data_IF_540880211332
#
_entry.id   IF_540880211332
#
_cell.length_a   1.000
_cell.length_b   1.000
_cell.length_c   1.000
_cell.angle_alpha   90.00
_cell.angle_beta   90.00
_cell.angle_gamma   90.00
#
_symmetry.space_group_name_H-M   'P 1'
#
loop_
_entity.id
_entity.type
_entity.pdbx_description
1 polymer ?
#
# COMPACT_ATOMS: atom_id res chain seq x y z
N UNK A 1 -13.17 24.21 -16.42
CA UNK A 1 -14.28 22.57 -16.26
C UNK A 1 -12.94 21.71 -16.74
N UNK A 2 -12.26 20.42 -15.67
CA UNK A 2 -11.62 19.80 -16.28
C UNK A 2 -12.14 18.39 -16.85
N UNK A 3 -11.73 17.66 -17.62
CA UNK A 3 -12.57 16.48 -17.71
C UNK A 3 -11.76 15.38 -17.14
N UNK A 4 -12.28 14.35 -16.29
CA UNK A 4 -11.71 13.29 -15.82
C UNK A 4 -12.28 11.66 -16.56
N UNK A 5 -11.26 10.77 -16.55
CA UNK A 5 -11.93 9.54 -16.89
C UNK A 5 -11.68 8.79 -15.89
N UNK A 6 -12.62 8.01 -15.09
CA UNK A 6 -12.66 7.49 -13.47
C UNK A 6 -12.73 5.92 -13.99
N UNK A 7 -12.16 4.96 -13.25
CA UNK A 7 -12.04 3.51 -13.48
C UNK A 7 -12.14 3.12 -11.78
N UNK A 8 -12.32 1.61 -11.60
CA UNK A 8 -11.75 1.14 -10.44
C UNK A 8 -12.04 -0.20 -11.05
N UNK A 9 -10.69 -1.03 -10.39
CA UNK A 9 -10.87 -2.29 -10.51
C UNK A 9 -11.22 -3.25 -9.66
N UNK A 10 -12.22 -3.87 -9.67
CA UNK A 10 -13.30 -3.96 -8.37
C UNK A 10 -12.50 -5.04 -7.59
N UNK A 11 -11.70 -6.32 -8.05
CA UNK A 11 -10.75 -6.97 -7.23
C UNK A 11 -9.36 -6.88 -6.85
N UNK A 12 -9.54 -4.97 -7.04
CA UNK A 12 -7.78 -4.92 -6.15
C UNK A 12 -8.04 -4.67 -4.86
N UNK A 13 -7.12 -5.18 -4.06
CA UNK A 13 -6.72 -5.22 -2.55
C UNK A 13 -7.29 -6.14 -1.87
N UNK A 14 -7.90 -7.35 -2.70
CA UNK A 14 -8.00 -8.46 -1.60
C UNK A 14 -6.87 -9.57 -1.00
N UNK A 15 -5.83 -9.64 -2.50
CA UNK A 15 -4.80 -10.59 -2.32
C UNK A 15 -3.75 -10.26 -0.72
N UNK A 16 -3.68 -8.74 -0.13
CA UNK A 16 -2.55 -8.84 0.57
C UNK A 16 -3.27 -9.46 2.06
N UNK A 17 -4.54 -8.69 2.11
CA UNK A 17 -5.26 -8.73 3.18
C UNK A 17 -5.30 -10.66 3.50
N UNK A 18 -5.36 -11.06 2.82
CA UNK A 18 -5.63 -12.82 2.66
C UNK A 18 -4.49 -13.60 2.67
N UNK A 19 -2.83 -12.70 2.51
CA UNK A 19 -1.22 -13.23 2.28
C UNK A 19 -1.10 -13.87 1.11
N UNK A 20 -1.75 -13.54 0.57
CA UNK A 20 -1.63 -14.09 -1.27
C UNK A 20 -0.69 -13.10 -2.20
N UNK A 21 -0.36 -12.38 -1.23
CA UNK A 21 0.39 -10.75 -2.01
C UNK A 21 0.32 -10.39 -3.57
N UNK A 22 -0.92 -10.52 -3.85
CA UNK A 22 -1.60 -10.08 -4.63
C UNK A 22 -3.09 -10.89 -5.32
N UNK A 23 -3.95 -10.49 -6.12
CA UNK A 23 -4.83 -11.36 -6.46
C UNK A 23 -4.93 -11.66 -7.96
N UNK A 24 -4.01 -11.51 -8.65
CA UNK A 24 -3.74 -11.67 -10.18
C UNK A 24 -3.17 -13.52 -10.39
N UNK A 25 -4.74 -13.72 -11.32
CA UNK A 25 -4.94 -15.37 -11.53
C UNK A 25 -5.42 -16.00 -9.92
N UNK A 26 -5.85 -15.08 -9.19
CA UNK A 26 -5.82 -15.99 -7.33
C UNK A 26 -7.15 -15.46 -6.79
N UNK A 27 -8.04 -14.93 -7.62
CA UNK A 27 -9.36 -14.25 -7.27
C UNK A 27 -10.13 -15.10 -6.29
N UNK A 28 -10.29 -16.53 -7.34
CA UNK A 28 -11.02 -17.13 -6.64
C UNK A 28 -10.72 -17.90 -5.37
N UNK A 29 -9.30 -17.51 -5.07
CA UNK A 29 -8.37 -18.35 -3.96
C UNK A 29 -8.71 -17.14 -2.63
N UNK A 30 -8.48 -16.00 -3.21
CA UNK A 30 -8.68 -14.73 -2.19
C UNK A 30 -10.18 -14.85 -1.92
N UNK A 31 -10.83 -14.97 -2.47
CA UNK A 31 -12.59 -15.17 -2.22
C UNK A 31 -12.39 -16.42 -1.29
N UNK A 32 -12.46 -17.33 -1.92
CA UNK A 32 -11.92 -18.54 -0.34
C UNK A 32 -11.48 -18.35 0.67
N UNK A 33 -10.17 -17.29 0.72
CA UNK A 33 -9.79 -17.09 2.46
C UNK A 33 -10.72 -16.35 2.65
N UNK A 34 -11.75 -15.54 2.49
CA UNK A 34 -12.74 -14.36 3.10
C UNK A 34 -12.31 -13.14 2.34
N UNK A 35 -11.67 -12.67 1.85
CA UNK A 35 -10.81 -11.98 1.28
C UNK A 35 -12.25 -10.91 1.04
N UNK A 36 -12.27 -9.44 1.38
CA UNK A 36 -13.42 -8.73 0.86
C UNK A 36 -12.81 -7.50 -0.29
N UNK A 37 -13.26 -7.48 -1.44
CA UNK A 37 -12.57 -5.70 -2.32
C UNK A 37 -12.61 -4.62 -1.34
N UNK A 38 -11.30 -4.19 -1.60
CA UNK A 38 -11.10 -2.99 -0.82
C UNK A 38 -11.05 -1.88 -1.73
N UNK A 39 -11.11 -1.68 -2.89
CA UNK A 39 -11.30 -0.79 -4.21
C UNK A 39 -12.11 0.19 -4.07
N UNK A 40 -13.16 -0.03 -3.99
CA UNK A 40 -14.28 0.50 -4.00
C UNK A 40 -14.33 1.76 -3.00
N UNK A 41 -14.34 1.10 -1.46
CA UNK A 41 -13.64 2.08 -0.59
C UNK A 41 -13.07 3.06 -0.47
N UNK A 42 -11.62 2.86 -0.89
CA UNK A 42 -10.59 3.61 -1.32
C UNK A 42 -10.92 4.80 -2.24
N UNK A 43 -11.44 4.42 -3.20
CA UNK A 43 -11.59 5.53 -4.19
C UNK A 43 -13.08 6.29 -3.74
N UNK A 44 -14.22 5.71 -2.98
CA UNK A 44 -15.11 6.47 -2.07
C UNK A 44 -14.27 7.83 -1.33
N UNK A 45 -13.40 6.79 -0.42
CA UNK A 45 -12.50 8.18 0.46
C UNK A 45 -11.87 8.71 -0.60
N UNK A 46 -11.39 8.80 -1.61
CA UNK A 46 -10.62 9.91 -2.50
C UNK A 46 -12.02 10.71 -2.85
N UNK A 47 -12.75 10.04 -3.85
CA UNK A 47 -14.29 11.24 -4.39
C UNK A 47 -14.96 11.60 -3.79
N UNK A 48 -15.24 11.33 -2.09
CA UNK A 48 -16.35 12.52 -1.40
C UNK A 48 -16.02 13.71 -1.12
N UNK A 49 -14.58 13.57 -0.90
CA UNK A 49 -14.04 15.40 -0.38
C UNK A 49 -14.02 16.23 -1.78
N UNK A 50 -14.90 15.38 -2.89
CA UNK A 50 -14.56 16.15 -4.58
C UNK A 50 -16.50 16.12 -4.67
N UNK A 51 -17.00 16.33 -3.96
CA UNK A 51 -18.84 16.52 -4.27
C UNK A 51 -18.71 18.00 -4.75
N UNK A 52 -19.59 18.38 -5.48
CA UNK A 52 -19.45 19.44 -5.86
C UNK A 52 -18.67 20.35 -6.59
N UNK A 53 -17.47 19.79 -6.71
CA UNK A 53 -16.69 20.26 -7.84
C UNK A 53 -16.63 20.55 -9.53
N UNK A 54 -16.41 21.27 -9.89
CA UNK A 54 -16.56 21.49 -11.81
C UNK A 54 -15.66 21.01 -12.42
N UNK A 55 -16.02 19.33 -12.21
CA UNK A 55 -15.45 18.64 -12.28
C UNK A 55 -16.59 17.39 -13.73
N UNK A 56 -16.30 17.59 -14.79
CA UNK A 56 -16.52 16.19 -15.80
C UNK A 56 -16.17 14.93 -16.01
N UNK A 57 -17.28 14.03 -15.20
CA UNK A 57 -16.86 12.89 -15.05
C UNK A 57 -17.24 11.57 -16.30
N UNK A 58 -16.24 11.04 -16.97
CA UNK A 58 -16.04 9.80 -17.52
C UNK A 58 -16.19 8.65 -16.71
N UNK A 59 -16.55 7.52 -16.84
CA UNK A 59 -16.12 6.24 -16.09
C UNK A 59 -17.20 5.35 -16.95
N UNK A 60 -16.87 3.93 -16.01
CA UNK A 60 -17.33 2.24 -16.50
C UNK A 60 -18.47 2.31 -16.06
N UNK A 61 -19.66 1.65 -15.97
CA UNK A 61 -21.07 1.15 -15.89
C UNK A 61 -20.28 0.29 -14.54
N UNK A 62 -21.25 0.04 -13.76
CA UNK A 62 -20.90 -0.94 -12.32
C UNK A 62 -20.77 -2.01 -12.82
N UNK A 63 -19.52 -3.05 -12.09
CA UNK A 63 -18.45 -2.45 -10.80
C UNK A 63 -17.66 -1.87 -10.93
N UNK A 64 -16.94 -1.26 -12.12
CA UNK A 64 -16.23 -0.48 -12.12
C UNK A 64 -15.85 1.50 -12.07
N UNK A 65 -16.91 1.61 -11.57
CA UNK A 65 -16.73 2.67 -11.28
C UNK A 65 -18.07 3.89 -11.24
N UNK A 66 -18.74 3.63 -11.75
CA UNK A 66 -20.53 4.43 -11.72
C UNK A 66 -21.05 4.19 -10.16
N UNK A 67 -20.82 3.45 -9.41
CA UNK A 67 -21.47 2.80 -8.65
C UNK A 67 -20.85 3.77 -7.46
N UNK A 68 -19.37 3.76 -7.52
CA UNK A 68 -18.69 4.19 -6.22
C UNK A 68 -18.61 5.99 -6.72
N UNK A 69 -18.92 6.35 -7.60
CA UNK A 69 -19.37 8.06 -8.22
C UNK A 69 -20.85 8.36 -7.54
N UNK A 70 -21.35 7.37 -7.41
CA UNK A 70 -22.81 7.72 -7.04
C UNK A 70 -23.00 8.20 -5.66
N UNK A 71 -21.93 7.20 -4.82
CA UNK A 71 -21.65 6.86 -2.95
C UNK A 71 -21.04 7.73 -2.94
N UNK A 72 -20.45 8.80 -4.00
CA UNK A 72 -19.46 9.64 -3.46
C UNK A 72 -20.65 11.26 -3.53
N UNK A 73 -21.90 10.69 -4.08
CA UNK A 73 -22.50 12.03 -4.31
C UNK A 73 -22.27 12.53 -6.09
N UNK A 74 -21.75 12.40 -6.87
CA UNK A 74 -21.48 12.71 -7.91
C UNK A 74 -21.89 12.09 -8.74
N UNK A 75 -23.15 12.67 -9.10
CA UNK A 75 -24.18 12.23 -10.05
C UNK A 75 -24.26 12.57 -11.65
N UNK A 76 -23.79 13.49 -11.49
CA UNK A 76 -22.88 14.38 -13.34
C UNK A 76 -22.14 13.48 -13.66
N UNK A 77 -22.27 12.61 -14.32
CA UNK A 77 -21.04 11.45 -15.21
C UNK A 77 -21.69 11.08 -16.45
N UNK A 78 -21.01 10.56 -17.12
CA UNK A 78 -21.17 10.00 -18.49
C UNK A 78 -20.27 8.34 -18.28
N UNK A 79 -21.28 7.44 -18.50
CA UNK A 79 -20.71 6.12 -18.38
C UNK A 79 -20.35 5.91 -19.83
N UNK A 80 -18.60 5.44 -20.49
CA UNK A 80 -18.51 5.10 -21.64
C UNK A 80 -18.34 4.00 -21.89
N UNK A 81 -17.82 2.79 -21.04
CA UNK A 81 -17.86 1.87 -21.01
C UNK A 81 -18.24 0.53 -20.28
N UNK A 82 -19.22 -0.59 -20.64
CA UNK A 82 -20.24 -2.00 -20.06
C UNK A 82 -19.43 -2.94 -19.89
N UNK A 83 -18.66 -3.27 -18.54
CA UNK A 83 -17.99 -4.32 -18.64
C UNK A 83 -18.85 -5.42 -18.08
N UNK A 84 -17.71 -7.06 -18.84
CA UNK A 84 -18.77 -8.19 -18.50
C UNK A 84 -18.31 -8.00 -17.00
N UNK A 85 -19.78 -9.36 -16.71
CA UNK A 85 -19.25 -10.00 -15.39
C UNK A 85 -18.44 -11.59 -15.43
N UNK A 86 -17.66 -11.77 -14.61
CA UNK A 86 -16.40 -11.58 -14.19
C UNK A 86 -15.56 -10.05 -14.95
N UNK A 87 -15.38 -8.74 -14.35
CA UNK A 87 -14.53 -8.25 -14.77
C UNK A 87 -13.08 -8.47 -15.20
N UNK A 88 -12.39 -8.14 -16.34
CA UNK A 88 -10.82 -8.12 -16.50
C UNK A 88 -10.24 -7.46 -16.86
N UNK A 89 -8.74 -7.38 -16.67
CA UNK A 89 -7.79 -6.59 -17.14
C UNK A 89 -7.82 -6.08 -18.70
N UNK A 90 -9.00 -6.95 -19.72
CA UNK A 90 -9.71 -5.96 -20.74
C UNK A 90 -10.57 -4.80 -21.28
N UNK A 91 -11.39 -5.02 -19.66
CA UNK A 91 -12.06 -4.30 -19.36
C UNK A 91 -11.82 -3.25 -18.63
N UNK A 92 -10.46 -3.27 -18.13
CA UNK A 92 -9.75 -1.87 -17.91
C UNK A 92 -9.13 -1.00 -18.95
N UNK A 93 -8.91 -1.74 -19.86
CA UNK A 93 -8.10 -0.94 -20.88
C UNK A 93 -8.81 -0.26 -22.18
N UNK A 94 -10.39 -1.07 -22.06
CA UNK A 94 -11.27 -0.67 -23.08
C UNK A 94 -11.30 0.77 -22.74
N UNK A 95 -12.36 0.35 -20.91
CA UNK A 95 -12.76 1.60 -20.01
C UNK A 95 -11.40 2.87 -20.34
N UNK A 96 -10.61 2.55 -20.36
CA UNK A 96 -9.04 3.47 -20.28
C UNK A 96 -9.31 4.68 -22.07
N UNK A 97 -9.18 3.23 -23.18
CA UNK A 97 -9.33 3.81 -24.08
C UNK A 97 -10.63 4.74 -24.61
N UNK A 98 -11.48 4.06 -24.15
CA UNK A 98 -13.05 5.01 -24.04
C UNK A 98 -13.07 6.66 -23.71
N UNK A 99 -12.12 6.53 -22.73
CA UNK A 99 -11.46 7.95 -22.00
C UNK A 99 -10.97 8.51 -22.39
N UNK A 100 -9.46 8.13 -23.51
CA UNK A 100 -8.85 8.61 -24.19
C UNK A 100 -9.67 8.96 -25.55
N UNK A 101 -10.39 8.62 -26.02
CA UNK A 101 -11.27 8.86 -26.79
C UNK A 101 -12.15 10.14 -26.93
N UNK A 102 -12.72 10.22 -25.94
CA UNK A 102 -13.85 11.14 -24.76
C UNK A 102 -12.64 12.42 -24.41
N UNK A 103 -11.46 12.29 -24.80
CA UNK A 103 -10.36 13.46 -24.72
C UNK A 103 -10.27 14.25 -23.03
N UNK A 104 -10.42 12.86 -22.21
CA UNK A 104 -10.39 13.79 -20.69
C UNK A 104 -8.76 14.14 -20.43
N UNK A 105 -8.88 15.07 -19.52
CA UNK A 105 -7.47 15.89 -19.26
C UNK A 105 -6.63 14.92 -18.17
N UNK A 106 -7.27 14.03 -17.45
CA UNK A 106 -6.50 12.93 -16.82
C UNK A 106 -7.21 11.67 -16.16
N UNK A 107 -6.70 10.55 -16.55
CA UNK A 107 -7.62 9.14 -15.68
C UNK A 107 -7.06 9.07 -14.35
N UNK A 108 -7.78 9.06 -13.94
CA UNK A 108 -7.56 8.44 -12.31
C UNK A 108 -8.62 6.87 -12.28
N UNK A 109 -7.63 6.17 -11.84
CA UNK A 109 -7.61 4.55 -11.56
C UNK A 109 -7.57 4.47 -9.82
N UNK A 110 -8.55 3.24 -9.64
CA UNK A 110 -8.92 2.66 -8.43
C UNK A 110 -8.15 0.96 -8.55
N UNK A 111 -6.33 0.94 -7.50
CA UNK A 111 -6.13 -0.46 -7.89
C UNK A 111 -4.97 -0.31 -7.59
N UNK A 112 -4.04 -1.70 -8.47
CA UNK A 112 -2.66 -1.41 -7.78
C UNK A 112 -1.69 -1.54 -9.19
N UNK A 113 -0.50 -2.26 -9.06
CA UNK A 113 0.33 -2.28 -9.74
C UNK A 113 0.03 -2.82 -11.15
N UNK A 114 -0.78 -3.82 -10.76
CA UNK A 114 -0.94 -4.42 -12.28
C UNK A 114 -2.38 -3.79 -12.85
N UNK A 115 -2.91 -3.14 -12.08
CA UNK A 115 -4.12 -2.19 -12.77
C UNK A 115 -3.16 -0.88 -13.22
N UNK A 116 -1.99 -0.11 -12.70
CA UNK A 116 -1.40 0.80 -13.59
C UNK A 116 -0.44 0.46 -14.39
N UNK A 117 -0.20 -1.09 -14.96
CA UNK A 117 0.45 -1.41 -16.02
C UNK A 117 -0.95 -1.67 -17.34
N UNK A 118 -1.94 -1.72 -16.98
CA UNK A 118 -3.13 -2.08 -18.26
C UNK A 118 -3.52 -1.14 -18.23
N UNK A 119 -3.38 0.52 -17.35
CA UNK A 119 -3.98 1.53 -17.50
C UNK A 119 -3.03 2.32 -18.75
N UNK A 120 -1.12 2.06 -18.34
CA UNK A 120 -0.31 2.29 -19.10
C UNK A 120 -0.37 1.27 -20.89
N UNK A 121 -0.70 0.38 -20.55
CA UNK A 121 -1.07 -0.21 -21.75
C UNK A 121 -2.11 0.12 -22.83
N UNK A 122 -3.15 1.25 -22.38
CA UNK A 122 -4.35 1.47 -22.48
C UNK A 122 -4.21 2.74 -23.33
N UNK A 123 -3.11 3.76 -22.93
CA UNK A 123 -3.30 5.29 -23.55
C UNK A 123 -1.86 5.86 -23.28
N UNK A 124 -0.86 5.11 -22.87
CA UNK A 124 0.52 5.06 -23.17
C UNK A 124 1.08 6.34 -21.85
N UNK A 125 1.73 7.24 -22.90
CA UNK A 125 2.08 8.65 -22.22
C UNK A 125 0.89 9.83 -22.80
N UNK A 126 -0.20 9.95 -23.58
CA UNK A 126 -0.82 10.60 -24.14
C UNK A 126 -1.53 11.52 -22.88
N UNK A 127 -2.27 10.97 -22.23
CA UNK A 127 -3.28 11.52 -20.93
C UNK A 127 -2.22 11.38 -19.64
N UNK A 128 -1.71 12.50 -18.90
CA UNK A 128 -1.81 12.05 -17.47
C UNK A 128 -2.44 10.95 -16.70
N UNK A 129 -2.01 10.26 -16.14
CA UNK A 129 -3.08 9.49 -14.84
C UNK A 129 -2.67 9.52 -13.50
N UNK A 130 -3.47 8.82 -12.67
CA UNK A 130 -3.06 8.86 -11.21
C UNK A 130 -4.09 8.31 -11.04
N UNK A 131 -2.99 7.30 -9.57
CA UNK A 131 -3.64 5.91 -9.20
C UNK A 131 -4.26 6.57 -7.75
N UNK A 132 -4.96 6.03 -7.38
CA UNK A 132 -5.81 5.95 -5.99
C UNK A 132 -5.07 4.77 -5.36
N UNK A 133 -4.56 4.73 -4.55
CA UNK A 133 -3.91 2.72 -4.11
C UNK A 133 -5.37 2.32 -3.64
N UNK A 134 -5.42 0.53 -3.82
CA UNK A 134 -6.07 -0.05 -3.12
C UNK A 134 -5.32 -1.45 -3.37
N UNK A 135 -4.04 -1.62 -3.72
CA UNK A 135 -3.49 -2.70 -3.61
C UNK A 135 -2.17 -2.46 -2.58
N UNK A 136 -1.47 -3.55 -2.36
CA UNK A 136 -1.21 -4.24 -1.02
C UNK A 136 1.11 -3.90 -1.65
N UNK A 137 0.89 -3.78 -2.70
CA UNK A 137 2.52 -4.01 -3.63
C UNK A 137 2.31 -2.89 -4.39
N UNK A 138 2.74 -1.28 -3.98
CA UNK A 138 2.76 -0.54 -5.01
C UNK A 138 4.07 0.18 -5.19
N UNK A 139 4.57 -0.74 -6.20
CA UNK A 139 6.56 0.26 -6.56
C UNK A 139 6.07 0.68 -7.43
N UNK A 140 5.10 1.55 -8.60
CA UNK A 140 4.77 2.67 -9.35
C UNK A 140 4.59 3.69 -8.84
N UNK A 141 5.49 4.61 -9.53
CA UNK A 141 5.19 6.05 -8.66
C UNK A 141 4.11 7.18 -9.50
N UNK A 142 3.20 6.13 -9.56
CA UNK A 142 2.06 6.74 -10.62
C UNK A 142 0.84 7.11 -9.70
N UNK A 143 1.17 5.97 -7.96
CA UNK A 143 -0.38 6.21 -6.76
C UNK A 143 0.34 7.47 -6.36
N UNK A 144 -0.95 8.01 -5.90
CA UNK A 144 -0.63 8.87 -4.17
C UNK A 144 -0.55 8.22 -3.03
N UNK A 145 0.01 8.83 -2.77
CA UNK A 145 0.00 8.35 -1.12
C UNK A 145 -0.72 7.90 0.12
N UNK A 146 -1.60 8.33 -0.46
CA UNK A 146 -3.39 7.81 0.24
C UNK A 146 -4.41 8.60 -0.73
N UNK A 147 -5.92 8.22 -0.05
CA UNK A 147 -7.07 8.55 -0.81
C UNK A 147 -7.09 10.15 -0.64
N UNK A 148 -6.92 10.73 0.37
CA UNK A 148 -7.01 12.08 0.88
C UNK A 148 -5.83 12.76 -0.41
N UNK A 149 -4.66 12.42 0.02
CA UNK A 149 -3.50 12.74 -1.03
C UNK A 149 -4.34 12.65 -2.63
N UNK A 150 -4.86 11.73 -3.32
CA UNK A 150 -5.47 11.71 -4.38
C UNK A 150 -6.45 12.78 -4.09
N UNK A 151 -7.21 13.13 -3.49
CA UNK A 151 -8.52 14.27 -3.85
C UNK A 151 -7.68 15.49 -3.60
N UNK A 152 -6.77 16.06 -3.22
CA UNK A 152 -6.01 17.26 -3.33
C UNK A 152 -4.89 17.36 -4.87
N UNK A 153 -4.42 15.83 -4.93
CA UNK A 153 -3.52 16.32 -6.45
C UNK A 153 -5.22 16.22 -7.98
N UNK A 154 -6.31 15.99 -7.53
CA UNK A 154 -7.15 15.87 -8.54
C UNK A 154 -7.76 17.46 -8.36
N UNK A 155 -7.66 18.26 -6.91
CA UNK A 155 -8.53 19.48 -6.91
C UNK A 155 -7.37 20.45 -7.57
N UNK A 156 -5.82 20.13 -7.90
CA UNK A 156 -5.05 21.19 -8.86
C UNK A 156 -4.22 20.52 -10.02
N UNK A 157 -4.79 19.51 -10.36
CA UNK A 157 -4.72 18.71 -12.03
C UNK A 157 -5.07 19.67 -12.58
N UNK A 158 -3.71 19.94 -13.46
CA UNK A 158 -3.81 20.82 -14.51
C UNK A 158 -3.02 22.49 -14.40
N UNK A 159 -3.00 22.89 -12.73
CA UNK A 159 -1.93 23.42 -12.13
C UNK A 159 -1.04 23.29 -11.93
N UNK A 160 -0.95 22.16 -11.73
CA UNK A 160 -0.03 21.53 -11.26
C UNK A 160 1.42 21.14 -11.99
N UNK A 161 2.61 20.44 -12.29
CA UNK A 161 3.19 20.37 -13.03
C UNK A 161 3.04 18.38 -13.27
N UNK A 162 2.83 18.31 -14.54
CA UNK A 162 2.95 16.42 -14.44
C UNK A 162 4.72 16.49 -14.66
N UNK A 163 4.92 14.98 -14.09
CA UNK A 163 6.34 14.29 -14.11
C UNK A 163 5.72 12.99 -14.78
N UNK A 164 6.95 12.51 -15.28
CA UNK A 164 7.00 11.14 -15.76
C UNK A 164 7.21 10.21 -14.25
N UNK A 165 6.95 9.55 -14.49
CA UNK A 165 6.99 8.25 -13.16
C UNK A 165 7.19 7.18 -13.61
N UNK A 166 7.88 6.23 -12.74
CA UNK A 166 8.20 4.78 -13.20
C UNK A 166 6.69 3.65 -12.25
N UNK A 167 5.94 3.05 -14.02
CA UNK A 167 5.61 2.59 -13.63
C UNK A 167 6.03 1.14 -13.63
N UNK A 168 6.54 0.29 -12.23
CA UNK A 168 7.13 -1.02 -12.14
C UNK A 168 6.22 -2.01 -12.65
N UNK A 169 6.43 -3.78 -12.79
CA UNK A 169 6.01 -4.86 -12.81
C UNK A 169 7.02 -5.55 -12.23
N UNK A 170 6.09 -6.04 -11.45
CA UNK A 170 6.54 -7.15 -10.30
C UNK A 170 6.00 -8.17 -10.27
N UNK A 171 7.25 -9.22 -10.72
CA UNK A 171 7.02 -10.42 -10.49
C UNK A 171 6.30 -11.38 -9.58
N UNK A 172 4.87 -11.73 -9.43
CA UNK A 172 4.42 -12.36 -8.74
C UNK A 172 4.60 -13.29 -8.24
N UNK A 173 5.12 -14.29 -9.41
CA UNK A 173 5.28 -15.38 -8.60
C UNK A 173 6.62 -15.68 -8.54
N UNK A 174 7.89 -15.28 -8.52
CA UNK A 174 8.81 -14.65 -7.64
C UNK A 174 8.55 -14.35 -6.59
N UNK A 175 7.80 -13.31 -6.10
CA UNK A 175 7.53 -12.94 -4.61
C UNK A 175 6.56 -13.49 -4.37
N UNK A 176 6.14 -14.87 -4.82
CA UNK A 176 5.63 -15.57 -3.99
C UNK A 176 6.36 -16.34 -3.61
N UNK A 177 7.44 -16.68 -3.99
CA UNK A 177 8.91 -17.64 -3.94
C UNK A 177 9.53 -16.65 -2.79
N UNK A 178 8.90 -15.79 -2.00
CA UNK A 178 9.83 -15.03 -1.29
C UNK A 178 11.02 -14.38 -2.07
N UNK A 179 11.10 -14.04 -3.35
CA UNK A 179 12.42 -13.29 -4.01
C UNK A 179 11.57 -11.88 -4.18
N UNK A 180 12.05 -10.84 -4.32
CA UNK A 180 11.66 -9.89 -4.33
C UNK A 180 12.38 -9.43 -5.89
N UNK A 181 11.46 -9.49 -7.54
CA UNK A 181 11.83 -8.92 -8.37
C UNK A 181 10.92 -8.26 -9.37
N UNK A 182 11.27 -7.50 -9.52
CA UNK A 182 10.96 -5.74 -9.89
C UNK A 182 11.58 -4.99 -11.17
N UNK A 183 10.78 -4.87 -12.39
CA UNK A 183 11.47 -4.46 -13.48
C UNK A 183 10.47 -3.32 -13.89
N UNK A 184 11.55 -2.21 -14.09
CA UNK A 184 10.69 -0.93 -15.12
C UNK A 184 9.96 -1.73 -16.09
N UNK A 185 8.43 -1.14 -15.81
CA UNK A 185 7.89 -1.32 -17.19
C UNK A 185 7.47 -0.16 -17.70
N UNK A 186 7.58 0.75 -17.57
CA UNK A 186 7.90 2.13 -18.50
C UNK A 186 7.62 3.20 -17.41
N UNK A 187 7.03 4.51 -18.54
CA UNK A 187 6.62 5.69 -17.59
C UNK A 187 5.35 6.37 -18.16
N UNK A 188 5.03 6.71 -17.21
CA UNK A 188 3.56 7.36 -17.49
C UNK A 188 3.71 8.86 -16.78
N UNK A 189 3.01 9.51 -17.31
CA UNK A 189 2.59 11.07 -16.81
C UNK A 189 1.89 11.74 -15.74
N UNK A 190 2.26 12.17 -14.29
CA UNK A 190 1.63 11.82 -12.99
C UNK A 190 1.42 13.24 -12.62
N UNK A 191 0.18 13.96 -12.05
CA UNK A 191 0.19 15.12 -11.87
C UNK A 191 1.22 15.19 -10.17
N UNK A 192 2.25 15.99 -10.08
CA UNK A 192 3.16 15.63 -8.98
C UNK A 192 3.42 16.84 -8.31
N UNK A 193 3.67 16.47 -6.81
CA UNK A 193 3.58 16.97 -5.35
C UNK A 193 4.52 16.40 -4.74
N UNK A 194 6.00 16.45 -4.55
CA UNK A 194 6.64 15.56 -3.52
C UNK A 194 6.15 15.30 -2.41
N UNK A 195 5.62 15.50 -1.44
CA UNK A 195 4.90 15.36 -1.00
C UNK A 195 3.23 14.39 -0.31
N UNK A 196 3.05 13.81 -1.97
CA UNK A 196 2.08 13.33 -2.37
C UNK A 196 1.83 12.42 -2.67
N UNK A 197 2.81 12.23 -3.29
CA UNK A 197 3.03 11.02 -4.45
C UNK A 197 3.64 9.76 -3.86
N UNK A 198 4.10 8.72 -4.28
CA UNK A 198 5.09 7.60 -3.95
C UNK A 198 6.20 7.46 -4.15
N UNK A 199 7.29 7.17 -4.12
CA UNK A 199 8.37 7.24 -4.45
C UNK A 199 9.12 5.26 -4.84
N UNK A 200 10.03 5.57 -5.62
CA UNK A 200 10.37 3.89 -6.11
C UNK A 200 11.64 3.60 -4.46
N UNK A 201 11.14 2.18 -4.94
CA UNK A 201 12.08 1.51 -3.91
C UNK A 201 13.58 1.57 -3.95
N UNK A 202 14.52 2.44 -3.61
CA UNK A 202 15.96 2.14 -4.43
C UNK A 202 16.78 0.79 -2.90
N UNK A 203 18.12 0.90 -3.40
CA UNK A 203 18.73 -0.54 -2.84
C UNK A 203 20.03 0.43 -2.59
N UNK A 204 20.64 0.61 -1.37
CA UNK A 204 21.52 1.14 -0.64
C UNK A 204 23.08 0.44 -0.76
N UNK A 205 24.03 0.98 -0.95
CA UNK A 205 25.49 0.57 -0.71
C UNK A 205 25.29 -0.61 1.10
N UNK A 206 25.38 -2.11 0.14
CA UNK A 206 25.06 -3.27 1.22
C UNK A 206 26.26 -3.34 2.40
N UNK A 207 27.61 -2.96 2.62
CA UNK A 207 28.45 -3.26 3.71
C UNK A 207 27.85 -2.75 4.94
N UNK A 208 27.40 -1.31 4.90
CA UNK A 208 27.05 -0.75 6.17
C UNK A 208 25.80 -1.05 6.33
N UNK A 209 24.73 -1.26 5.20
CA UNK A 209 23.30 -1.66 5.67
C UNK A 209 23.32 -2.87 6.34
N UNK A 210 23.69 -3.93 6.10
CA UNK A 210 23.72 -5.62 6.67
C UNK A 210 24.10 -4.71 8.25
N UNK A 211 25.43 -4.52 7.97
CA UNK A 211 25.74 -4.24 9.96
C UNK A 211 24.79 -3.80 10.80
N UNK A 212 24.19 -2.32 9.84
CA UNK A 212 23.13 -2.04 10.46
C UNK A 212 21.73 -2.69 11.00
N UNK A 213 21.76 -3.94 9.97
CA UNK A 213 20.47 -4.63 10.66
C UNK A 213 20.83 -5.56 11.28
N UNK A 214 22.11 -5.88 11.70
CA UNK A 214 22.36 -6.85 12.82
C UNK A 214 22.64 -6.32 13.96
N UNK A 215 23.18 -5.01 13.94
CA UNK A 215 23.06 -4.38 15.36
C UNK A 215 21.22 -4.32 15.92
N UNK A 216 20.31 -3.84 15.05
CA UNK A 216 18.97 -3.61 15.34
C UNK A 216 18.94 -5.28 15.65
N UNK A 217 18.86 -6.38 14.58
CA UNK A 217 18.69 -7.61 15.65
C UNK A 217 19.05 -7.87 16.83
N UNK A 218 20.37 -7.60 17.33
CA UNK A 218 21.11 -7.59 18.53
C UNK A 218 20.15 -6.89 19.66
N UNK A 219 19.97 -5.88 19.54
CA UNK A 219 18.99 -5.17 20.16
C UNK A 219 17.31 -5.82 20.53
N UNK A 220 17.11 -5.97 19.26
CA UNK A 220 15.76 -6.44 19.39
C UNK A 220 15.57 -7.68 20.18
N UNK A 221 16.56 -8.87 19.76
CA UNK A 221 16.73 -10.04 20.27
C UNK A 221 16.82 -10.19 21.86
N UNK A 222 18.00 -8.90 22.59
CA UNK A 222 18.34 -8.71 24.10
C UNK A 222 16.62 -7.72 24.65
N UNK A 223 16.01 -7.56 24.22
CA UNK A 223 14.84 -6.93 24.71
C UNK A 223 13.52 -7.00 24.46
N UNK A 224 13.29 -8.18 23.81
CA UNK A 224 12.45 -9.09 23.96
C UNK A 224 11.86 -9.85 25.21
N UNK A 225 11.03 -9.80 25.37
CA UNK A 225 10.05 -10.43 26.56
C UNK A 225 9.80 -12.13 26.44
N UNK A 226 9.53 -12.42 27.61
CA UNK A 226 9.13 -13.84 27.55
C UNK A 226 7.60 -13.86 27.67
N UNK A 227 6.95 -14.65 27.34
CA UNK A 227 5.78 -15.20 27.10
C UNK A 227 4.72 -13.97 26.50
N UNK A 228 5.60 -13.13 25.61
CA UNK A 228 4.86 -12.38 24.45
C UNK A 228 4.71 -12.58 22.62
N UNK A 229 3.71 -12.24 22.83
CA UNK A 229 3.77 -12.30 21.20
C UNK A 229 4.23 -11.70 20.55
N UNK A 230 5.01 -11.90 19.16
CA UNK A 230 5.71 -10.75 18.56
C UNK A 230 5.08 -11.32 16.94
N UNK A 231 4.40 -9.50 16.47
CA UNK A 231 3.99 -9.77 15.05
C UNK A 231 4.83 -9.27 14.37
N UNK A 232 5.50 -9.95 13.55
CA UNK A 232 6.83 -9.51 12.96
C UNK A 232 6.64 -8.68 11.53
N UNK A 233 6.57 -7.81 10.70
CA UNK A 233 6.57 -7.27 9.63
C UNK A 233 7.11 -7.54 8.55
N UNK A 234 6.73 -7.68 7.36
CA UNK A 234 7.50 -8.13 6.15
C UNK A 234 8.99 -7.49 5.99
N UNK A 235 10.28 -7.42 5.33
CA UNK A 235 11.06 -6.66 5.46
C UNK A 235 12.43 -7.41 5.64
N UNK A 236 14.04 -6.86 4.83
CA UNK A 236 15.39 -7.49 5.15
C UNK A 236 15.45 -7.31 6.87
N UNK A 237 15.16 -5.92 7.14
CA UNK A 237 15.47 -5.59 8.51
C UNK A 237 14.69 -6.57 9.49
N UNK A 238 13.58 -6.72 9.59
CA UNK A 238 12.78 -7.42 10.11
C UNK A 238 13.42 -9.28 10.19
N UNK A 239 13.31 -9.33 8.87
CA UNK A 239 14.04 -11.08 8.71
C UNK A 239 15.27 -11.36 9.36
N UNK A 240 16.35 -10.16 9.40
CA UNK A 240 16.90 -9.97 10.69
C UNK A 240 17.41 -10.59 11.94
N UNK A 241 15.72 -9.79 12.60
CA UNK A 241 16.16 -10.04 13.59
C UNK A 241 15.62 -11.63 13.74
N UNK A 242 14.83 -12.24 12.74
CA UNK A 242 14.13 -13.66 13.06
C UNK A 242 15.08 -14.64 12.70
N UNK A 243 16.47 -13.94 11.89
CA UNK A 243 17.57 -15.15 11.48
C UNK A 243 18.42 -15.18 12.85
N UNK A 244 18.49 -13.66 13.71
CA UNK A 244 19.21 -14.14 14.70
C UNK A 244 18.31 -14.48 16.14
N UNK A 245 17.23 -14.77 16.02
CA UNK A 245 16.57 -15.43 16.64
C UNK A 245 16.80 -17.05 16.48
N UNK A 246 17.83 -17.41 15.14
CA UNK A 246 17.75 -18.82 14.74
C UNK A 246 16.13 -19.41 13.87
N UNK A 247 15.49 -18.21 13.53
CA UNK A 247 14.47 -18.91 13.14
C UNK A 247 14.28 -18.33 11.38
N UNK A 248 13.65 -18.99 11.09
CA UNK A 248 13.61 -18.94 9.18
C UNK A 248 12.76 -17.80 9.04
N UNK A 249 13.17 -16.33 8.41
CA UNK A 249 12.00 -15.71 8.14
C UNK A 249 10.74 -15.46 6.62
N UNK A 250 10.13 -15.08 6.47
CA UNK A 250 9.32 -14.94 5.62
C UNK A 250 9.39 -13.57 5.16
N UNK A 251 9.94 -13.22 4.26
CA UNK A 251 10.46 -12.05 3.33
C UNK A 251 9.32 -10.89 3.24
N UNK A 252 8.64 -11.41 2.72
CA UNK A 252 7.19 -11.24 2.22
C UNK A 252 6.11 -10.67 2.76
N UNK A 253 5.96 -11.41 3.90
CA UNK A 253 5.10 -11.64 4.87
C UNK A 253 5.13 -11.25 6.40
N UNK A 254 4.28 -11.62 7.29
CA UNK A 254 3.75 -11.62 8.56
C UNK A 254 4.29 -12.41 8.95
N UNK A 255 5.08 -12.57 10.30
CA UNK A 255 5.67 -13.93 10.96
C UNK A 255 4.86 -13.81 12.42
N UNK A 256 4.52 -14.39 13.29
CA UNK A 256 4.41 -14.46 14.17
C UNK A 256 5.14 -15.12 15.13
N UNK A 257 6.24 -14.59 16.58
CA UNK A 257 6.67 -15.47 16.75
C UNK A 257 6.43 -15.90 18.42
N UNK A 258 6.94 -16.31 19.40
CA UNK A 258 6.68 -16.24 21.07
C UNK A 258 7.43 -17.09 21.46
N UNK A 259 8.62 -16.64 22.71
CA UNK A 259 9.48 -17.38 22.96
C UNK A 259 10.73 -18.10 21.98
N UNK A 260 10.80 -17.43 21.16
CA UNK A 260 11.92 -18.16 20.01
C UNK A 260 11.15 -19.00 19.29
N UNK A 261 9.90 -18.85 19.57
CA UNK A 261 9.29 -20.27 18.21
C UNK A 261 8.39 -19.62 17.29
N UNK A 262 8.20 -20.05 15.96
CA UNK A 262 7.07 -19.53 15.15
C UNK A 262 5.98 -20.49 15.46
N UNK A 263 5.10 -19.27 15.88
CA UNK A 263 3.52 -19.94 16.16
C UNK A 263 2.70 -19.74 14.91
N UNK A 264 3.04 -18.70 14.15
CA UNK A 264 2.53 -18.27 12.62
C UNK A 264 3.36 -18.41 11.52
N UNK A 265 3.50 -18.87 10.26
CA UNK A 265 4.21 -18.04 8.78
C UNK A 265 3.23 -17.44 8.46
N UNK A 266 3.48 -16.34 7.68
CA UNK A 266 2.61 -15.73 7.01
C UNK A 266 1.71 -15.19 7.18
N UNK A 267 1.18 -15.14 8.29
CA UNK A 267 -0.18 -15.01 9.45
C UNK A 267 -0.72 -14.05 8.08
N UNK A 268 -2.15 -14.50 8.03
CA UNK A 268 -3.54 -13.30 7.59
C UNK A 268 -3.79 -12.81 8.81
N UNK A 269 -4.90 -11.80 8.83
CA UNK A 269 -5.62 -10.85 9.71
C UNK A 269 -6.21 -11.57 10.86
N UNK A 270 -6.81 -12.81 10.52
CA UNK A 270 -7.50 -13.83 11.19
C UNK A 270 -6.61 -14.49 11.95
N UNK A 271 -5.73 -15.31 11.61
CA UNK A 271 -4.86 -16.00 12.37
C UNK A 271 -3.70 -14.80 13.65
N UNK A 272 -3.89 -13.36 12.64
CA UNK A 272 -3.20 -12.65 14.01
C UNK A 272 -4.00 -12.35 15.24
N UNK A 273 -5.78 -12.20 14.72
CA UNK A 273 -6.65 -11.72 15.69
C UNK A 273 -6.94 -13.10 16.49
N UNK A 274 -6.78 -14.46 15.89
CA UNK A 274 -6.99 -16.08 17.39
C UNK A 274 -5.89 -15.80 17.63
N UNK A 275 -4.30 -15.55 17.48
CA UNK A 275 -3.18 -15.58 18.51
C UNK A 275 -3.47 -14.37 19.55
N UNK A 276 -3.78 -13.35 19.12
CA UNK A 276 -3.81 -12.31 20.36
C UNK A 276 -5.38 -12.30 21.06
N UNK A 277 -6.37 -13.37 20.61
CA UNK A 277 -7.03 -13.69 21.45
C UNK A 277 -6.26 -14.65 22.89
N UNK A 278 -5.84 -15.15 22.49
CA UNK A 278 -4.76 -16.12 22.80
C UNK A 278 -3.89 -15.43 24.02
N UNK A 279 -3.03 -14.78 23.38
CA UNK A 279 -2.32 -13.90 24.28
C UNK A 279 -2.16 -12.37 24.09
N UNK A 280 -2.70 -12.09 25.74
CA UNK A 280 -3.13 -10.91 25.96
C UNK A 280 -1.90 -9.94 25.75
N UNK A 281 -0.66 -10.55 26.18
CA UNK A 281 0.33 -9.59 25.49
C UNK A 281 1.43 -9.62 24.24
N UNK A 282 1.24 -8.70 23.36
CA UNK A 282 1.76 -8.57 22.03
C UNK A 282 2.66 -7.47 21.60
N UNK A 283 3.19 -7.54 20.71
CA UNK A 283 4.22 -6.51 20.58
C UNK A 283 4.34 -6.67 18.54
N UNK A 284 3.88 -5.37 18.45
CA UNK A 284 4.11 -5.60 16.60
C UNK A 284 5.70 -4.48 16.20
N UNK A 285 6.29 -5.59 15.73
CA UNK A 285 7.58 -4.72 14.86
C UNK A 285 7.49 -4.80 13.24
N UNK A 286 7.68 -3.44 13.05
CA UNK A 286 7.45 -3.26 11.68
C UNK A 286 9.00 -2.30 11.34
N UNK A 287 9.34 -2.17 10.16
CA UNK A 287 9.97 -1.37 9.37
C UNK A 287 9.02 -0.67 8.22
N UNK A 288 9.97 0.18 8.27
CA UNK A 288 8.74 1.41 6.43
C UNK A 288 9.48 1.00 5.39
N UNK A 289 8.48 0.45 4.69
CA UNK A 289 8.41 0.44 3.39
C UNK A 289 9.84 0.95 2.46
N UNK A 290 10.91 0.42 1.90
CA UNK A 290 11.68 0.72 1.15
C UNK A 290 12.40 2.31 1.54
N UNK A 291 12.03 3.01 0.54
CA UNK A 291 12.62 4.74 0.24
C UNK A 291 11.03 5.80 0.59
N UNK A 292 9.99 4.89 1.07
CA UNK A 292 8.73 5.50 0.80
C UNK A 292 8.23 5.84 2.67
N UNK A 293 9.04 5.24 3.41
CA UNK A 293 8.84 5.85 4.69
C UNK A 293 7.16 5.22 5.38
N UNK A 294 6.38 4.45 4.17
CA UNK A 294 5.11 3.78 4.88
C UNK A 294 5.32 2.74 6.55
N UNK A 295 5.40 3.22 7.16
CA UNK A 295 5.36 2.34 8.67
C UNK A 295 3.77 0.93 8.66
N UNK A 296 2.66 1.81 8.44
CA UNK A 296 1.58 0.75 8.59
C UNK A 296 0.36 1.19 7.41
N UNK A 297 -0.06 -0.06 6.97
CA UNK A 297 -0.92 0.05 5.75
C UNK A 297 -0.37 -0.76 4.27
N UNK A 298 0.53 -0.10 3.83
CA UNK A 298 1.59 -0.41 2.94
C UNK A 298 2.29 -1.57 2.77
N UNK A 299 2.30 -2.36 2.20
CA UNK A 299 2.73 -3.98 2.47
C UNK A 299 2.62 -4.58 3.93
N UNK A 300 1.66 -4.34 4.43
CA UNK A 300 1.32 -4.72 6.45
C UNK A 300 -0.09 -4.63 6.47
N UNK A 301 -0.51 -5.09 5.45
CA UNK A 301 -2.17 -5.27 5.62
C UNK A 301 -3.20 -6.28 6.41
N UNK A 302 -1.87 -7.06 6.56
CA UNK A 302 -2.60 -8.51 7.41
C UNK A 302 -2.88 -7.55 9.31
N UNK A 303 -2.10 -6.52 9.41
CA UNK A 303 -1.77 -5.94 10.20
C UNK A 303 -2.99 -4.98 10.45
N UNK A 304 -4.25 -5.17 10.52
CA UNK A 304 -5.04 -4.53 10.44
C UNK A 304 -5.38 -3.24 11.40
N UNK A 305 -6.56 -2.55 11.46
CA UNK A 305 -6.85 -1.48 12.61
C UNK A 305 -7.56 -2.40 14.05
N UNK A 306 -8.03 -3.40 13.35
CA UNK A 306 -8.42 -4.52 14.17
C UNK A 306 -7.41 -4.96 15.46
N UNK A 307 -6.63 -5.51 14.33
CA UNK A 307 -5.40 -6.37 15.23
C UNK A 307 -4.60 -4.96 15.86
N UNK A 308 -4.66 -4.05 15.44
CA UNK A 308 -3.46 -2.45 16.09
C UNK A 308 -4.39 -2.53 17.28
N UNK A 309 -5.60 -2.35 17.65
CA UNK A 309 -6.03 -2.19 18.51
C UNK A 309 -6.06 -3.31 19.40
N UNK A 310 -6.03 -4.21 19.24
CA UNK A 310 -5.84 -5.53 20.12
C UNK A 310 -4.51 -5.89 21.12
N UNK A 311 -3.81 -5.91 19.60
CA UNK A 311 -2.36 -5.54 20.07
C UNK A 311 -1.93 -4.19 21.14
N UNK A 312 -2.75 -2.95 20.60
CA UNK A 312 -2.70 -1.72 21.44
C UNK A 312 -1.05 -1.03 21.13
N UNK A 313 -1.32 0.28 20.09
CA UNK A 313 -0.82 1.26 19.42
C UNK A 313 0.32 1.55 20.18
N UNK A 314 0.82 1.67 21.39
CA UNK A 314 1.62 1.82 22.47
C UNK A 314 2.71 0.65 22.14
N UNK A 315 2.59 -0.59 21.41
CA UNK A 315 3.33 -1.98 21.54
C UNK A 315 3.87 -1.57 19.93
N UNK A 316 3.59 -1.41 19.14
CA UNK A 316 4.06 -0.74 18.01
C UNK A 316 5.86 -0.35 18.18
N UNK A 317 6.40 -0.94 17.84
CA UNK A 317 7.83 -1.06 17.14
C UNK A 317 8.11 -0.59 16.30
N UNK A 318 8.84 0.42 15.69
CA UNK A 318 9.30 0.44 14.08
C UNK A 318 10.84 0.34 14.33
N UNK A 319 11.59 -0.44 12.93
CA UNK A 319 12.71 -0.55 13.22
C UNK A 319 13.41 -0.10 12.08
N UNK A 320 14.37 0.62 11.44
CA UNK A 320 14.93 0.64 10.30
C UNK A 320 16.56 1.06 10.38
N UNK A 321 16.96 0.56 9.00
CA UNK A 321 18.66 1.47 8.88
C UNK A 321 18.68 3.11 8.85
N UNK A 322 19.89 3.09 9.74
CA UNK A 322 20.12 4.56 8.89
C UNK A 322 19.83 4.76 7.87
N UNK A 323 20.46 4.15 6.55
CA UNK A 323 20.35 4.41 5.62
C UNK A 323 19.50 4.83 4.94
N UNK A 324 18.26 3.84 5.61
CA UNK A 324 16.66 3.64 4.73
C UNK A 324 16.22 4.95 5.44
N UNK A 325 16.26 5.08 6.81
CA UNK A 325 16.10 6.39 7.46
C UNK A 325 16.54 7.84 7.24
N UNK A 326 17.70 8.00 6.50
CA UNK A 326 18.10 9.09 5.83
C UNK A 326 17.03 9.02 4.34
N UNK A 327 16.46 8.31 3.72
CA UNK A 327 15.79 8.02 2.09
C UNK A 327 14.27 8.18 3.00
N UNK A 328 14.08 8.40 4.28
CA UNK A 328 12.35 8.46 4.56
C UNK A 328 12.54 9.41 5.49
N UNK A 329 12.93 10.42 4.92
CA UNK A 329 12.70 12.16 6.04
C UNK A 329 11.55 12.21 7.04
N UNK A 330 10.61 11.34 6.27
CA UNK A 330 9.18 11.15 6.39
C UNK A 330 8.67 10.03 6.99
N UNK A 331 7.64 9.75 7.99
CA UNK A 331 6.82 8.53 7.96
C UNK A 331 5.69 8.60 7.92
N UNK A 332 4.88 7.70 7.15
CA UNK A 332 3.08 7.70 6.75
C UNK A 332 2.51 6.40 7.69
N UNK A 333 1.53 6.63 7.65
CA UNK A 333 0.66 5.88 8.32
C UNK A 333 -0.49 5.92 7.94
N UNK A 334 -1.19 4.52 7.57
CA UNK A 334 -2.48 4.71 6.30
C UNK A 334 -3.13 2.93 6.81
N UNK A 335 -3.53 2.93 7.87
CA UNK A 335 -3.85 2.04 8.71
C UNK A 335 -5.22 1.38 8.32
N UNK A 336 -5.74 2.50 7.62
CA UNK A 336 -7.47 2.42 7.15
C UNK A 336 -7.99 2.39 7.96
N UNK A 337 -7.89 3.11 8.81
CA UNK A 337 -8.90 4.12 9.83
C UNK A 337 -8.48 5.44 10.48
N UNK A 338 -8.94 6.59 9.93
CA UNK A 338 -8.33 7.53 9.56
C UNK A 338 -8.44 7.96 11.59
N UNK A 339 -9.15 7.54 12.57
CA UNK A 339 -9.11 8.04 14.31
C UNK A 339 -7.96 7.28 14.31
N UNK A 340 -7.56 5.80 14.07
CA UNK A 340 -6.21 5.01 14.63
C UNK A 340 -5.11 5.37 14.31
N UNK A 341 -5.22 6.34 13.14
CA UNK A 341 -4.13 7.13 12.45
C UNK A 341 -3.10 8.27 13.13
N UNK A 342 -4.66 9.23 13.50
CA UNK A 342 -4.41 10.20 14.29
C UNK A 342 -3.83 9.41 15.58
N UNK A 343 -3.64 8.49 16.82
CA UNK A 343 -4.00 8.04 17.69
C UNK A 343 -2.13 8.03 17.73
N UNK A 344 -1.59 8.02 16.17
CA UNK A 344 -0.13 7.75 16.12
C UNK A 344 0.95 8.78 16.77
N UNK A 345 -0.14 10.20 16.72
CA UNK A 345 0.62 11.34 17.12
C UNK A 345 1.59 11.94 16.25
N UNK A 346 2.38 12.96 16.02
CA UNK A 346 3.24 13.94 15.30
C UNK A 346 4.55 13.20 14.69
N UNK A 347 4.88 12.08 15.70
CA UNK A 347 6.15 11.56 15.43
C UNK A 347 5.88 9.74 16.33
N UNK A 348 7.10 9.18 15.20
CA UNK A 348 7.54 7.53 15.74
C UNK A 348 9.14 7.81 16.22
N UNK A 349 9.46 7.17 17.38
CA UNK A 349 10.55 6.06 17.62
C UNK A 349 10.42 4.99 16.45
N UNK A 350 12.01 5.22 16.15
CA UNK A 350 12.48 4.35 15.18
C UNK A 350 13.60 3.85 15.79
N UNK A 351 14.05 2.54 15.64
CA UNK A 351 15.05 2.22 16.51
C UNK A 351 16.03 1.76 15.14
N UNK A 352 17.46 2.20 14.96
CA UNK A 352 17.99 2.61 14.18
C UNK A 352 19.46 1.83 13.92
N UNK A 353 19.86 1.11 15.21
CA UNK A 353 21.12 0.34 15.58
C UNK A 353 21.41 -0.28 17.38
N UNK A 354 22.16 -0.74 17.21
CA UNK A 354 21.99 -1.23 18.80
C UNK A 354 22.21 0.12 19.63
N UNK A 355 21.03 -0.69 20.68
CA UNK A 355 20.54 1.16 21.97
C UNK A 355 20.73 2.44 20.98
N UNK A 356 20.22 2.29 19.79
CA UNK A 356 20.10 3.94 19.01
C UNK A 356 18.86 3.69 18.25
N UNK A 357 18.08 4.81 18.99
CA UNK A 357 16.73 5.49 17.84
C UNK A 357 16.85 6.79 17.34
N UNK A 358 16.27 7.10 16.72
CA UNK A 358 15.65 8.18 15.90
C UNK A 358 14.49 8.55 16.21
N UNK A 359 13.70 9.74 16.27
CA UNK A 359 12.57 10.60 16.30
C UNK A 359 12.55 10.71 15.07
N UNK A 360 11.20 10.23 14.30
CA UNK A 360 11.01 10.53 12.91
C UNK A 360 9.53 11.21 12.87
N UNK A 361 9.40 12.63 12.30
CA UNK A 361 7.85 12.83 11.86
C UNK A 361 6.87 11.84 11.13
N UNK A 362 5.90 12.49 11.38
CA UNK A 362 4.63 11.40 10.76
C UNK A 362 3.92 12.10 10.52
N UNK A 363 3.72 11.79 8.83
CA UNK A 363 2.67 12.46 8.31
C UNK A 363 1.06 11.99 8.28
N UNK A 364 0.05 12.85 8.63
CA UNK A 364 -1.25 11.85 9.08
C UNK A 364 -1.99 12.90 7.56
N UNK A 365 -2.90 12.02 6.62
CA UNK A 365 -3.47 12.42 5.84
C UNK A 365 -4.50 13.63 6.68
N UNK A 366 -4.50 14.81 6.38
CA UNK A 366 -5.57 16.04 7.03
C UNK A 366 -6.66 15.91 5.77
#
# INVERSE_FOLDING_TARGET
>A
MRSIGFLVNPVAGMGGAVGLAGTDGKVDEAIRRGAVPRAADRALQALSPLRGEEIRWYTSAAPMGRDVLSSAGIERCTVLHHPAAPTTAADTRAACRAFLEAGVDLILFCGGDGTARDVLDAVGREVPILGIPAGVKMYSAVFAVNPAAAADLIRRAGEIPCRESEVMDVDEEAYRSGRLTTHLYGYARVPFIPERIQGGKQVFEQQDEERAKDDIAAFISEVMLPETLYIIGAGSTTARIMERLGLVPTLLGVDVVRNGEILARNADERTLLALLDKHPRAKVILSPIGAQGFVLGRGNQQISPAVLRKAGLSNLIVVATPGKLAATPLLYVDSGDPELDREVGDSLQVISGYRIAQRKRVVHPD
#
